data_IF_674984415479
#
_entry.id   IF_674984415479
#
_cell.length_a   1.000
_cell.length_b   1.000
_cell.length_c   1.000
_cell.angle_alpha   90.00
_cell.angle_beta   90.00
_cell.angle_gamma   90.00
#
_symmetry.space_group_name_H-M   'P 1'
#
loop_
_entity.id
_entity.type
_entity.pdbx_description
1 polymer ?
#
# COMPACT_ATOMS: atom_id res chain seq x y z
N UNK A 1 -28.05 -8.89 6.50
CA UNK A 1 -27.45 -8.55 4.79
C UNK A 1 -25.77 -8.72 4.90
N UNK A 2 -25.40 -8.92 3.91
CA UNK A 2 -23.95 -9.25 4.05
C UNK A 2 -22.94 -8.23 3.92
N UNK A 3 -22.29 -8.07 5.15
CA UNK A 3 -21.52 -6.51 5.01
C UNK A 3 -20.30 -6.99 4.08
N UNK A 4 -20.13 -5.94 3.41
CA UNK A 4 -19.31 -5.49 2.06
C UNK A 4 -17.48 -5.01 2.66
N UNK A 5 -16.80 -6.27 2.69
CA UNK A 5 -15.50 -5.56 3.10
C UNK A 5 -14.44 -5.17 2.17
N UNK A 6 -13.81 -4.08 2.11
CA UNK A 6 -13.09 -4.14 1.01
C UNK A 6 -11.84 -3.31 1.44
N UNK A 7 -10.23 -3.25 0.96
CA UNK A 7 -9.40 -2.64 1.43
C UNK A 7 -9.41 -1.12 0.92
N UNK A 8 -8.70 -0.67 1.75
CA UNK A 8 -8.29 0.81 1.85
C UNK A 8 -7.99 1.16 0.30
N UNK A 9 -6.90 0.66 -0.32
CA UNK A 9 -6.76 1.29 -1.83
C UNK A 9 -7.70 1.03 -2.73
N UNK A 10 -8.97 -0.22 -2.77
CA UNK A 10 -9.88 -0.43 -3.41
C UNK A 10 -10.73 1.20 -3.06
N UNK A 11 -10.49 1.28 -1.77
CA UNK A 11 -11.72 2.75 -1.81
C UNK A 11 -11.37 4.13 -2.05
N UNK A 12 -10.23 4.08 -2.29
CA UNK A 12 -9.23 5.12 -2.48
C UNK A 12 -9.47 4.88 -4.23
N UNK A 13 -9.06 4.29 -4.77
CA UNK A 13 -9.35 3.76 -6.36
C UNK A 13 -10.74 4.43 -6.48
N UNK A 14 -11.90 3.71 -6.34
CA UNK A 14 -13.07 4.33 -6.04
C UNK A 14 -13.28 5.66 -6.11
N UNK A 15 -12.95 6.39 -4.94
CA UNK A 15 -13.43 7.88 -4.35
C UNK A 15 -12.87 8.66 -5.52
N UNK A 16 -11.46 8.74 -5.72
CA UNK A 16 -10.59 9.43 -6.99
C UNK A 16 -10.90 9.31 -8.43
N UNK A 17 -11.96 8.10 -8.80
CA UNK A 17 -12.41 8.41 -10.53
C UNK A 17 -13.86 8.82 -10.66
N UNK A 18 -13.78 8.97 -11.13
CA UNK A 18 -15.39 9.52 -11.79
C UNK A 18 -16.11 8.91 -12.99
N UNK A 19 -17.77 8.61 -13.61
CA UNK A 19 -17.84 8.22 -14.27
C UNK A 19 -17.56 7.15 -14.66
N UNK A 20 -17.38 6.79 -16.07
CA UNK A 20 -17.29 5.43 -16.13
C UNK A 20 -15.93 4.57 -15.85
N UNK A 21 -15.15 5.72 -15.23
CA UNK A 21 -13.70 4.92 -14.25
C UNK A 21 -14.33 4.94 -12.96
N UNK A 22 -14.92 5.07 -12.39
CA UNK A 22 -15.75 4.77 -11.36
C UNK A 22 -16.56 3.69 -11.70
N UNK A 23 -17.17 3.40 -12.43
CA UNK A 23 -17.89 2.07 -12.57
C UNK A 23 -17.37 0.52 -12.54
N UNK A 24 -15.97 1.01 -13.70
CA UNK A 24 -15.26 0.47 -13.85
C UNK A 24 -14.71 -0.19 -12.79
N UNK A 25 -14.11 0.77 -11.43
CA UNK A 25 -13.59 0.21 -9.95
C UNK A 25 -14.06 -0.11 -9.66
N UNK A 26 -16.01 -0.39 -9.76
CA UNK A 26 -16.95 -1.38 -8.61
C UNK A 26 -16.97 -2.18 -9.39
N UNK A 27 -16.56 -2.18 -10.60
CA UNK A 27 -16.83 -3.98 -11.34
C UNK A 27 -15.39 -4.55 -11.05
N UNK A 28 -14.22 -4.10 -11.08
CA UNK A 28 -13.30 -4.82 -10.32
C UNK A 28 -12.86 -5.04 -9.11
N UNK A 29 -13.79 -4.40 -7.99
CA UNK A 29 -13.85 -4.47 -6.71
C UNK A 29 -15.15 -6.08 -6.23
N UNK A 30 -16.19 -5.50 -7.17
CA UNK A 30 -16.90 -7.10 -7.06
C UNK A 30 -15.95 -8.19 -7.35
N UNK A 31 -15.34 -8.09 -9.12
CA UNK A 31 -14.91 -9.37 -8.73
C UNK A 31 -13.86 -9.64 -8.42
N UNK A 32 -13.01 -8.86 -7.47
CA UNK A 32 -12.27 -9.53 -6.46
C UNK A 32 -13.00 -9.80 -5.43
N UNK A 33 -13.99 -9.33 -4.59
CA UNK A 33 -14.58 -10.27 -3.80
C UNK A 33 -15.60 -11.75 -4.01
N UNK A 34 -15.30 -11.50 -5.52
CA UNK A 34 -15.70 -13.00 -5.90
C UNK A 34 -14.82 -13.89 -6.24
N UNK A 35 -13.37 -13.43 -6.41
CA UNK A 35 -12.41 -14.27 -6.69
C UNK A 35 -11.52 -14.91 -5.57
N UNK A 36 -10.80 -15.82 -5.62
CA UNK A 36 -9.89 -16.10 -4.67
C UNK A 36 -8.74 -15.53 -4.83
N UNK A 37 -7.99 -14.44 -3.48
CA UNK A 37 -7.24 -14.39 -3.36
C UNK A 37 -5.67 -14.91 -4.13
N UNK A 38 -4.87 -15.07 -4.78
CA UNK A 38 -3.63 -15.81 -4.77
C UNK A 38 -2.61 -14.68 -4.45
N UNK A 39 -1.43 -14.97 -3.90
CA UNK A 39 -0.12 -13.77 -3.85
C UNK A 39 0.28 -14.28 -4.94
N UNK A 40 0.09 -14.78 -6.06
CA UNK A 40 0.61 -15.03 -7.37
C UNK A 40 0.24 -13.92 -8.01
N UNK A 41 -0.77 -13.10 -7.94
CA UNK A 41 -1.26 -11.92 -8.64
C UNK A 41 -1.23 -10.59 -8.63
N UNK A 42 -0.49 -10.39 -7.12
CA UNK A 42 -0.51 -9.00 -6.22
C UNK A 42 1.35 -8.98 -6.95
N UNK A 43 1.25 -7.87 -7.65
CA UNK A 43 3.03 -7.87 -8.36
C UNK A 43 3.71 -7.24 -7.27
N UNK A 44 2.73 -6.67 -6.30
CA UNK A 44 3.66 -5.64 -5.16
C UNK A 44 3.66 -6.04 -4.14
N UNK A 45 2.92 -7.11 -3.78
CA UNK A 45 2.98 -7.98 -2.66
C UNK A 45 4.55 -8.34 -1.71
N UNK A 46 5.24 -8.91 -2.50
CA UNK A 46 6.66 -9.11 -2.16
C UNK A 46 7.24 -7.54 -1.36
N UNK A 47 7.11 -6.64 -2.59
CA UNK A 47 7.70 -5.49 -1.74
C UNK A 47 7.27 -4.82 -0.51
N UNK A 48 5.78 -4.74 -0.67
CA UNK A 48 5.03 -4.12 0.67
C UNK A 48 5.43 -5.01 1.98
N UNK A 49 5.31 -6.68 1.50
CA UNK A 49 6.36 -7.38 3.06
C UNK A 49 7.30 -7.21 3.52
N UNK A 50 8.08 -7.31 2.08
CA UNK A 50 9.55 -6.23 2.91
C UNK A 50 9.75 -5.04 3.59
N UNK A 51 9.18 -4.22 2.60
CA UNK A 51 9.15 -2.95 3.55
C UNK A 51 8.68 -2.86 4.57
N UNK A 52 7.61 -3.32 5.45
CA UNK A 52 6.74 -4.27 6.48
C UNK A 52 7.86 -4.76 7.45
N UNK A 53 8.59 -6.22 7.11
CA UNK A 53 9.91 -6.13 7.69
C UNK A 53 10.74 -5.73 8.18
N UNK A 54 11.59 -4.60 7.17
CA UNK A 54 12.03 -3.90 7.74
C UNK A 54 12.42 -2.84 8.32
N UNK A 55 11.17 -1.81 8.29
CA UNK A 55 10.85 -1.48 9.26
C UNK A 55 10.78 -1.86 11.08
N UNK A 56 9.99 -2.96 10.92
CA UNK A 56 9.66 -4.25 12.05
C UNK A 56 11.42 -4.37 12.70
N UNK A 57 11.86 -4.57 11.84
CA UNK A 57 12.95 -5.88 12.58
C UNK A 57 14.00 -4.56 12.23
N UNK A 58 14.90 -3.60 11.28
CA UNK A 58 16.20 -2.92 11.91
C UNK A 58 15.61 -1.56 11.48
N UNK A 59 14.88 -1.37 10.76
CA UNK A 59 14.55 -0.05 10.23
C UNK A 59 15.52 1.00 9.27
N UNK A 60 16.81 -0.03 9.09
CA UNK A 60 17.54 0.94 8.04
C UNK A 60 17.04 0.25 6.71
N UNK A 61 17.15 1.75 5.92
CA UNK A 61 16.88 1.42 4.73
C UNK A 61 17.32 1.32 3.91
N UNK A 62 19.01 0.66 4.16
CA UNK A 62 19.49 0.41 3.16
C UNK A 62 19.18 -1.66 3.36
N UNK A 63 18.65 -2.32 3.42
CA UNK A 63 17.95 -3.63 3.89
C UNK A 63 16.55 -3.78 3.06
N UNK A 64 16.42 -2.68 2.22
CA UNK A 64 15.07 -2.43 1.66
C UNK A 64 15.64 -3.41 0.12
N UNK A 65 16.74 -3.04 -0.42
CA UNK A 65 17.64 -3.78 -1.03
C UNK A 65 17.88 -4.59 -1.73
N UNK A 66 17.39 -6.17 -0.53
CA UNK A 66 17.69 -7.36 -0.42
C UNK A 66 16.27 -7.54 -1.40
N UNK A 67 15.20 -7.15 -1.30
CA UNK A 67 14.33 -8.25 -1.57
C UNK A 67 14.51 -8.07 -3.54
N UNK A 68 15.38 -7.24 -4.08
CA UNK A 68 15.65 -7.43 -5.51
C UNK A 68 16.33 -8.30 -6.04
N UNK A 69 16.88 -9.04 -4.77
CA UNK A 69 17.50 -10.83 -4.87
C UNK A 69 16.37 -11.61 -5.31
N UNK A 70 15.56 -11.80 -4.56
CA UNK A 70 14.35 -12.74 -4.68
C UNK A 70 13.50 -12.19 -5.53
N UNK A 71 12.90 -10.80 -6.66
CA UNK A 71 12.40 -10.97 -7.11
C UNK A 71 12.75 -11.27 -8.77
N UNK A 72 11.52 -11.68 -9.53
CA UNK A 72 12.00 -12.03 -11.00
C UNK A 72 12.70 -10.72 -11.83
N UNK A 73 13.53 -10.79 -12.56
CA UNK A 73 14.18 -9.95 -13.15
C UNK A 73 13.36 -8.86 -14.21
N UNK A 74 11.87 -9.27 -14.65
CA UNK A 74 11.25 -8.88 -15.51
C UNK A 74 10.66 -7.70 -14.00
N UNK A 75 10.54 -7.87 -12.97
CA UNK A 75 10.18 -6.84 -11.47
C UNK A 75 11.11 -6.20 -11.28
N UNK A 76 12.41 -6.64 -10.97
CA UNK A 76 13.76 -5.76 -10.77
C UNK A 76 13.51 -4.17 -10.89
N UNK A 77 13.92 -3.63 -11.96
CA UNK A 77 13.90 -2.81 -12.27
C UNK A 77 12.61 -1.82 -11.81
N UNK A 78 10.97 -1.89 -12.00
CA UNK A 78 10.16 -1.30 -11.06
C UNK A 78 10.34 -1.03 -9.34
N UNK A 79 10.97 -2.25 -9.13
CA UNK A 79 11.26 -2.26 -8.07
C UNK A 79 12.27 -1.45 -7.26
N UNK A 80 13.30 -1.10 -7.48
CA UNK A 80 14.44 -0.82 -7.60
C UNK A 80 14.02 1.35 -7.65
N UNK A 81 13.17 1.26 -8.80
CA UNK A 81 12.80 2.34 -8.81
C UNK A 81 11.96 3.10 -7.33
N UNK A 82 10.80 1.79 -7.24
CA UNK A 82 9.94 2.39 -5.66
C UNK A 82 10.67 2.67 -4.40
N UNK A 83 11.42 1.79 -4.50
CA UNK A 83 12.68 1.45 -2.98
C UNK A 83 13.68 2.78 -3.12
N UNK A 84 14.18 3.04 -4.73
CA UNK A 84 14.88 4.36 -4.56
C UNK A 84 13.95 5.66 -3.70
N UNK A 85 12.98 5.50 -4.19
CA UNK A 85 12.33 6.86 -3.84
C UNK A 85 11.83 6.88 -2.27
N UNK A 86 11.54 5.59 -1.86
CA UNK A 86 11.35 5.23 -0.38
C UNK A 86 12.91 5.23 0.57
N UNK A 87 13.35 4.87 0.17
CA UNK A 87 15.16 5.70 0.79
C UNK A 87 15.24 6.79 1.10
N UNK A 88 14.73 7.82 0.32
CA UNK A 88 15.34 8.97 0.07
C UNK A 88 14.15 9.60 1.05
N UNK A 89 12.92 8.98 0.83
CA UNK A 89 12.31 9.80 2.12
C UNK A 89 12.52 8.84 3.10
N UNK A 90 12.79 8.31 3.78
CA UNK A 90 13.16 7.14 5.05
C UNK A 90 15.00 8.02 5.63
N UNK A 91 15.68 8.25 4.77
CA UNK A 91 17.08 9.05 5.37
C UNK A 91 16.71 9.93 5.30
N UNK A 92 15.91 10.56 4.97
CA UNK A 92 15.71 12.09 5.21
C UNK A 92 15.08 12.58 6.53
N UNK A 93 14.47 11.03 7.14
CA UNK A 93 13.39 11.44 8.44
C UNK A 93 13.99 10.17 9.32
N UNK A 94 14.50 10.23 10.72
CA UNK A 94 14.65 9.20 11.55
C UNK A 94 13.15 9.14 11.76
N UNK A 95 12.81 7.92 11.24
CA UNK A 95 11.43 7.34 11.78
C UNK A 95 11.97 5.65 12.99
N UNK A 96 10.84 6.27 13.97
CA UNK A 96 11.18 5.53 14.58
C UNK A 96 9.77 4.62 14.78
N UNK A 97 10.14 3.46 15.24
CA UNK A 97 8.52 1.98 14.29
C UNK A 97 7.64 2.52 15.48
N UNK A 98 6.63 2.95 15.29
CA UNK A 98 5.35 2.57 15.72
C UNK A 98 4.37 1.30 15.54
N UNK A 99 3.77 0.53 16.62
CA UNK A 99 2.71 -0.56 16.10
C UNK A 99 1.31 0.30 16.23
N UNK A 100 0.78 0.33 15.10
CA UNK A 100 -0.44 0.31 15.22
C UNK A 100 -1.11 -0.88 14.93
N UNK A 101 -2.26 -1.42 15.27
CA UNK A 101 -3.26 -2.17 15.48
C UNK A 101 -4.00 -1.78 13.68
N UNK A 102 -4.13 -2.90 12.93
CA UNK A 102 -5.19 -2.46 11.71
C UNK A 102 -6.85 -2.07 12.65
N UNK A 103 -6.62 -1.06 11.72
CA UNK A 103 -8.26 -0.61 11.77
C UNK A 103 -9.27 -0.45 10.81
N UNK A 104 -10.54 -0.47 11.18
CA UNK A 104 -11.49 -0.54 10.08
C UNK A 104 -12.56 1.01 10.09
N UNK A 105 -12.53 1.50 8.96
CA UNK A 105 -14.30 2.19 8.83
C UNK A 105 -15.04 1.27 8.81
N UNK A 106 -16.01 1.66 9.17
CA UNK A 106 -17.45 1.27 8.83
C UNK A 106 -18.06 2.21 8.21
N UNK A 107 -19.43 2.13 7.70
CA UNK A 107 -20.70 3.05 7.03
C UNK A 107 -21.78 1.92 6.85
N UNK A 108 -22.85 1.71 7.48
CA UNK A 108 -23.74 0.38 6.89
C UNK A 108 -23.11 -0.61 7.01
N UNK A 109 -23.37 -1.47 5.97
CA UNK A 109 -23.15 -2.72 5.62
C UNK A 109 -21.59 -2.32 4.73
N UNK A 110 -20.90 -1.26 4.41
CA UNK A 110 -19.53 -1.12 3.75
C UNK A 110 -18.90 -1.07 5.04
N UNK A 111 -17.53 -2.09 5.26
CA UNK A 111 -16.13 -2.14 5.81
C UNK A 111 -14.96 -1.81 5.00
N UNK A 112 -14.34 -0.70 5.57
CA UNK A 112 -12.86 -0.65 4.69
C UNK A 112 -11.89 -0.62 5.58
N UNK A 113 -10.75 -2.14 5.19
CA UNK A 113 -10.00 -2.59 6.06
C UNK A 113 -8.73 -1.25 5.98
N UNK A 114 -8.28 -0.59 6.85
CA UNK A 114 -7.28 0.52 6.92
C UNK A 114 -5.88 -0.19 7.40
N UNK A 115 -5.09 -0.93 6.93
CA UNK A 115 -3.80 -1.68 6.92
C UNK A 115 -2.73 -1.38 6.68
N UNK A 116 -2.23 0.22 6.89
CA UNK A 116 -0.99 0.84 6.80
C UNK A 116 0.40 -0.52 6.73
N UNK A 117 1.35 0.29 5.28
CA UNK A 117 2.61 -0.45 5.32
C UNK A 117 3.43 0.33 6.27
N UNK A 118 3.15 1.32 6.23
CA UNK A 118 4.67 2.32 7.44
C UNK A 118 3.66 2.86 8.45
N UNK A 119 4.05 2.31 9.72
CA UNK A 119 3.65 3.15 10.79
C UNK A 119 5.09 3.99 11.55
N UNK A 120 5.11 4.97 11.89
CA UNK A 120 6.20 5.69 12.63
C UNK A 120 5.85 6.95 13.32
N UNK A 121 6.90 7.08 14.14
CA UNK A 121 6.42 8.58 14.85
C UNK A 121 7.87 9.50 14.07
N UNK A 122 7.20 10.85 13.93
CA UNK A 122 7.93 11.68 12.97
C UNK A 122 7.83 13.06 13.99
N UNK A 123 9.13 13.91 14.43
CA UNK A 123 8.52 14.83 15.35
C UNK A 123 7.52 15.00 16.10
N UNK A 124 7.42 14.19 16.83
CA UNK A 124 6.17 13.82 17.94
C UNK A 124 5.10 13.47 17.54
N UNK A 125 4.84 13.09 16.31
CA UNK A 125 3.24 12.96 15.72
C UNK A 125 3.37 11.66 14.85
N UNK A 126 2.55 11.05 15.23
CA UNK A 126 2.04 9.68 14.91
C UNK A 126 1.69 9.63 12.97
N UNK A 127 2.50 9.02 12.47
CA UNK A 127 2.34 8.24 10.92
C UNK A 127 1.86 7.45 10.41
N UNK A 128 0.57 7.12 9.81
CA UNK A 128 0.36 5.70 9.59
C UNK A 128 0.09 5.66 7.65
N UNK A 129 1.73 5.43 6.61
CA UNK A 129 1.07 5.62 5.37
C UNK A 129 0.57 4.16 4.93
N UNK A 130 -0.34 4.59 4.16
CA UNK A 130 -0.65 3.30 3.15
C UNK A 130 0.09 3.57 1.43
N UNK A 131 0.82 2.43 1.24
CA UNK A 131 1.78 2.45 0.20
C UNK A 131 0.77 2.39 -1.29
N UNK A 132 0.84 3.09 -2.24
CA UNK A 132 -0.05 3.15 -3.49
C UNK A 132 1.29 2.83 -4.47
N UNK A 133 1.03 1.42 -5.17
CA UNK A 133 2.19 1.41 -6.10
C UNK A 133 0.81 1.25 -7.26
N UNK A 134 1.47 2.16 -7.90
CA UNK A 134 0.53 2.33 -9.51
C UNK A 134 1.21 1.93 -10.96
N UNK A 135 1.41 1.05 -12.13
CA UNK A 135 2.07 0.63 -12.56
C UNK A 135 2.20 1.74 -14.11
N UNK A 136 0.80 2.70 -13.47
CA UNK A 136 1.05 3.94 -14.24
C UNK A 136 1.15 4.92 -13.83
N UNK A 137 1.76 6.10 -14.64
CA UNK A 137 2.84 7.03 -13.60
C UNK A 137 1.22 8.26 -12.87
N UNK A 138 0.68 7.79 -13.01
CA UNK A 138 -0.66 8.62 -12.43
C UNK A 138 -0.20 9.36 -10.70
N UNK A 139 0.34 10.13 -10.84
CA UNK A 139 0.64 11.44 -9.66
C UNK A 139 -1.03 11.04 -9.17
N UNK A 140 -1.23 10.45 -8.03
CA UNK A 140 -2.08 11.28 -7.16
C UNK A 140 -2.00 12.68 -6.88
N UNK A 141 -2.71 13.54 -7.32
CA UNK A 141 -2.91 15.15 -6.90
C UNK A 141 -3.08 15.20 -6.09
N UNK A 142 -2.66 16.32 -5.39
CA UNK A 142 -2.77 16.85 -4.07
C UNK A 142 -4.05 17.64 -4.75
N UNK A 143 -5.12 17.05 -4.01
CA UNK A 143 -6.67 17.52 -3.54
C UNK A 143 -6.52 18.51 -2.38
N UNK A 144 -6.44 20.08 -2.75
CA UNK A 144 -5.72 20.67 -1.38
C UNK A 144 -7.02 20.81 -0.78
#
# INVERSE_FOLDING_TARGET
MANVVITLSQFCNFITKTGMHRYNAVKSIHRDLHSEYTVGTDYWAMLRNHIKYVLNHSGKAEELDVVLERVSEDKRANYSQKIGGLKKFWKKRKLEKLILSKKFWKHKDLRVNVAPELCFLYKDKDYAIKLFFSSDDKKISKNE
#
